data_IF_334935080325
#
_entry.id   IF_334935080325
#
_cell.length_a   1.000
_cell.length_b   1.000
_cell.length_c   1.000
_cell.angle_alpha   90.00
_cell.angle_beta   90.00
_cell.angle_gamma   90.00
#
_symmetry.space_group_name_H-M   'P 1'
#
loop_
_entity.id
_entity.type
_entity.pdbx_description
1 polymer ?
#
# COMPACT_ATOMS: atom_id res chain seq x y z
N UNK A 1 -13.96 -0.60 -1.40
CA UNK A 1 -13.57 -1.65 -0.07
C UNK A 1 -12.14 -0.72 0.09
N UNK A 2 -11.65 0.47 0.49
CA UNK A 2 -10.94 1.39 0.04
C UNK A 2 -9.95 1.25 1.06
N UNK A 3 -8.75 1.00 0.42
CA UNK A 3 -7.33 1.02 0.60
C UNK A 3 -6.79 2.86 0.81
N UNK A 4 -6.25 2.90 1.96
CA UNK A 4 -6.10 4.24 2.67
C UNK A 4 -4.39 4.66 2.86
N UNK A 5 -4.15 5.70 2.57
CA UNK A 5 -2.23 5.82 2.68
C UNK A 5 -2.41 6.76 3.75
N UNK A 6 -1.38 6.53 5.05
CA UNK A 6 -1.22 7.95 6.12
C UNK A 6 0.40 8.32 5.26
N UNK A 7 0.16 9.78 4.72
CA UNK A 7 1.40 10.56 4.23
C UNK A 7 2.15 11.18 5.13
N UNK A 8 1.54 11.73 6.32
CA UNK A 8 2.10 12.24 7.59
C UNK A 8 3.14 11.25 8.35
N UNK A 9 3.08 9.68 8.23
CA UNK A 9 3.99 9.20 8.63
C UNK A 9 5.27 8.83 7.95
N UNK A 10 6.04 8.74 8.29
CA UNK A 10 7.86 7.64 8.15
C UNK A 10 8.28 7.06 8.53
N UNK A 11 8.11 5.37 8.06
CA UNK A 11 7.64 5.49 6.90
C UNK A 11 6.13 5.76 6.45
N UNK A 12 5.64 5.61 5.51
CA UNK A 12 4.46 5.94 4.93
C UNK A 12 3.81 4.53 5.16
N UNK A 13 2.37 4.74 5.57
CA UNK A 13 1.52 3.46 6.34
C UNK A 13 0.72 3.33 4.90
N UNK A 14 0.63 2.29 4.75
CA UNK A 14 -0.96 1.79 3.50
C UNK A 14 -1.28 0.60 4.59
N UNK A 15 -2.83 1.10 4.17
CA UNK A 15 -3.87 0.77 5.08
C UNK A 15 -4.91 -0.20 4.31
N UNK A 16 -5.65 -1.42 4.65
CA UNK A 16 -6.34 -1.97 3.74
C UNK A 16 -7.43 -3.15 4.81
N UNK A 17 -8.53 -3.59 4.11
CA UNK A 17 -9.44 -4.41 5.04
C UNK A 17 -8.99 -5.84 4.64
N UNK A 18 -7.93 -5.86 3.54
CA UNK A 18 -8.15 -7.19 3.28
C UNK A 18 -6.17 -7.13 2.57
N UNK A 19 -6.07 -8.22 2.85
CA UNK A 19 -4.23 -8.76 3.04
C UNK A 19 -4.27 -8.89 1.44
N UNK A 20 -4.60 -9.41 0.49
CA UNK A 20 -4.46 -10.04 -0.72
C UNK A 20 -4.69 -8.20 -1.72
N UNK A 21 -5.69 -7.78 -1.09
CA UNK A 21 -5.53 -6.36 -2.09
C UNK A 21 -4.07 -5.71 -1.83
N UNK A 22 -3.67 -5.81 -0.13
CA UNK A 22 -2.23 -4.67 -0.38
C UNK A 22 -0.92 -5.49 -0.58
N UNK A 23 -0.90 -6.79 -0.71
CA UNK A 23 -0.19 -7.30 -1.90
C UNK A 23 -0.19 -7.30 -2.80
N UNK A 24 -1.20 -7.24 -3.84
CA UNK A 24 -1.73 -6.33 -5.09
C UNK A 24 -0.61 -5.79 -5.33
N UNK A 25 -1.48 -4.33 -4.18
CA UNK A 25 -0.30 -3.17 -4.43
C UNK A 25 1.07 -3.41 -4.08
N UNK A 26 1.40 -3.92 -3.36
CA UNK A 26 3.00 -4.09 -3.24
C UNK A 26 3.59 -4.72 -4.49
N UNK A 27 2.73 -5.75 -5.18
CA UNK A 27 3.41 -6.21 -6.27
C UNK A 27 3.29 -5.28 -7.41
N UNK A 28 2.53 -4.71 -7.51
CA UNK A 28 2.08 -3.27 -8.30
C UNK A 28 3.43 -2.50 -8.52
N UNK A 29 3.83 -1.80 -7.43
CA UNK A 29 4.75 -1.02 -6.82
C UNK A 29 6.09 -1.65 -7.42
N UNK A 30 6.28 -3.12 -7.19
CA UNK A 30 7.34 -3.52 -7.12
C UNK A 30 8.07 -3.53 -8.59
N UNK A 31 6.41 -4.31 -9.38
CA UNK A 31 7.05 -4.18 -11.33
C UNK A 31 7.11 -2.85 -11.69
N UNK A 32 5.97 -1.94 -11.35
CA UNK A 32 6.22 -0.64 -12.30
C UNK A 32 7.35 0.69 -11.48
N UNK A 33 7.76 0.47 -10.62
CA UNK A 33 8.42 1.32 -10.20
C UNK A 33 9.48 1.14 -9.37
N UNK A 34 9.71 -0.05 -9.17
CA UNK A 34 10.82 -0.73 -8.67
C UNK A 34 11.18 -0.60 -7.12
N UNK A 35 9.98 -0.69 -6.23
CA UNK A 35 10.15 -0.27 -4.56
C UNK A 35 10.62 -1.67 -4.10
N UNK A 36 11.50 -1.76 -4.19
CA UNK A 36 12.12 -2.91 -4.05
C UNK A 36 11.99 -3.36 -2.14
N UNK A 37 12.22 -2.56 -1.26
CA UNK A 37 12.12 -2.75 -0.36
C UNK A 37 11.32 -3.80 0.62
N UNK A 38 11.33 -4.14 1.62
CA UNK A 38 10.66 -5.66 2.23
C UNK A 38 9.14 -5.17 2.89
N UNK A 39 8.47 -4.81 2.18
CA UNK A 39 7.26 -4.41 2.18
C UNK A 39 6.23 -5.49 2.76
N UNK A 40 6.03 -5.95 3.92
CA UNK A 40 5.60 -6.70 3.93
C UNK A 40 3.56 -6.44 4.59
N UNK A 41 3.10 -6.99 4.48
CA UNK A 41 1.54 -6.69 5.22
C UNK A 41 1.51 -7.72 6.48
N UNK A 42 1.28 -6.68 7.23
CA UNK A 42 0.62 -7.48 8.58
C UNK A 42 -0.48 -6.89 9.34
N UNK A 43 -1.27 -7.74 9.99
CA UNK A 43 -2.46 -6.99 10.67
C UNK A 43 -2.24 -5.46 11.56
N UNK A 44 -2.98 -4.56 10.83
CA UNK A 44 -2.89 -3.44 11.96
C UNK A 44 -3.87 -3.54 13.31
N UNK A 45 -2.96 -3.07 13.87
CA UNK A 45 -3.84 -3.14 15.68
C UNK A 45 -4.44 -2.18 16.05
N UNK A 46 -4.49 -0.97 15.16
CA UNK A 46 -4.45 0.41 15.85
C UNK A 46 -5.96 0.66 14.95
N UNK A 47 -5.91 0.17 13.69
CA UNK A 47 -7.38 0.67 12.95
C UNK A 47 -7.81 -0.69 12.78
N UNK A 48 -7.24 -1.94 13.16
CA UNK A 48 -8.16 -2.79 12.26
C UNK A 48 -7.80 -3.26 10.91
N UNK A 49 -7.83 -4.76 10.21
CA UNK A 49 -7.19 -5.23 8.87
C UNK A 49 -6.37 -5.24 8.99
N UNK A 50 -5.33 -4.73 7.84
CA UNK A 50 -3.88 -4.86 7.23
C UNK A 50 -3.38 -3.52 6.93
N UNK A 51 -2.12 -3.69 7.43
CA UNK A 51 -1.20 -2.45 6.99
C UNK A 51 0.13 -2.90 6.43
N UNK A 52 0.36 -2.08 5.64
CA UNK A 52 2.36 -2.45 4.64
C UNK A 52 3.20 -0.71 4.92
N UNK A 53 4.33 -0.66 4.89
CA UNK A 53 4.74 0.38 5.77
C UNK A 53 5.96 0.54 4.04
N UNK A 54 6.12 1.75 3.76
CA UNK A 54 7.08 2.16 2.41
C UNK A 54 8.12 3.03 3.12
N UNK A 55 9.20 2.37 2.95
CA UNK A 55 10.55 2.77 3.34
C UNK A 55 11.63 3.54 2.48
N UNK A 56 10.47 4.25 1.12
CA UNK A 56 11.47 4.60 0.39
C UNK A 56 10.22 5.79 0.23
N UNK A 57 10.76 7.20 -1.01
CA UNK A 57 9.86 7.75 -1.38
C UNK A 57 8.95 7.18 -2.28
N UNK A 58 7.45 7.54 -2.29
CA UNK A 58 6.68 6.70 -3.21
C UNK A 58 5.59 8.48 -3.90
N UNK A 59 5.37 7.94 -5.27
CA UNK A 59 4.92 9.32 -5.86
C UNK A 59 2.92 8.50 -5.72
N UNK A 60 2.02 9.41 -4.59
CA UNK A 60 0.96 9.17 -4.35
C UNK A 60 0.19 8.95 -6.02
N UNK A 61 0.53 9.29 -6.96
CA UNK A 61 -0.03 8.67 -7.90
C UNK A 61 -0.18 7.52 -8.69
N UNK A 62 1.05 6.67 -8.16
CA UNK A 62 1.46 5.53 -8.07
C UNK A 62 0.35 4.12 -7.57
N UNK A 63 0.08 5.15 -6.16
CA UNK A 63 -0.92 4.15 -5.63
C UNK A 63 -2.55 4.60 -6.15
N UNK A 64 -2.69 6.15 -6.42
CA UNK A 64 -3.83 6.44 -6.96
C UNK A 64 -4.08 5.47 -8.34
N UNK A 65 -3.71 4.94 -9.20
CA UNK A 65 -3.35 5.03 -10.01
C UNK A 65 -3.82 3.10 -9.70
N UNK A 66 -3.21 2.37 -9.34
CA UNK A 66 -4.01 1.09 -9.04
C UNK A 66 -5.21 1.26 -8.90
N UNK A 67 -5.38 2.05 -7.59
CA UNK A 67 -6.92 2.00 -7.17
C UNK A 67 -8.20 2.04 -7.93
N UNK A 68 -7.57 3.23 -8.70
CA UNK A 68 -8.26 3.43 -10.19
C UNK A 68 -8.72 2.07 -11.57
N UNK A 69 -7.40 1.55 -11.50
CA UNK A 69 -7.76 0.41 -12.06
C UNK A 69 -8.29 -1.41 -11.76
N UNK A 70 -8.64 -1.33 -10.65
CA UNK A 70 -9.13 -1.79 -9.64
C UNK A 70 -10.84 -2.20 -9.63
N UNK A 71 -11.80 -0.92 -10.36
CA UNK A 71 -12.98 -0.65 -10.29
C UNK A 71 -13.38 -0.52 -11.01
N UNK A 72 -14.13 -2.25 -11.88
CA UNK A 72 -14.33 -2.85 -13.10
C UNK A 72 -15.26 -4.12 -12.53
#
# INVERSE_FOLDING_TARGET
>A
MPIWVDWDRQPVSVHGEDQASLEALIQHLKQQHNVRKRSLVMADRENGGFVFFLYQSCDPRWIANHLNQGGE
#
